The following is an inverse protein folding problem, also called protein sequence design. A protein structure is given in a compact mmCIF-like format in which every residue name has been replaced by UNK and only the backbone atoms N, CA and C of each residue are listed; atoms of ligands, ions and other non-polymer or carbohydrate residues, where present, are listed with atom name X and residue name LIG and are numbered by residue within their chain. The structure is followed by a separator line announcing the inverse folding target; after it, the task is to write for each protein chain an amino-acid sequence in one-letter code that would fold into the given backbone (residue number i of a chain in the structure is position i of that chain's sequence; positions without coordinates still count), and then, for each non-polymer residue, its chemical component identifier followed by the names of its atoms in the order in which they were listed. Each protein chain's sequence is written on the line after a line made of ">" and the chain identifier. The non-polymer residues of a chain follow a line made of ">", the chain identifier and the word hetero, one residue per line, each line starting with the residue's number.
data_IF_468295559865
#
_entry.id   IF_468295559865
#
_cell.length_a   1.000
_cell.length_b   1.000
_cell.length_c   1.000
_cell.angle_alpha   90.00
_cell.angle_beta   90.00
_cell.angle_gamma   90.00
#
_symmetry.space_group_name_H-M   'P 1'
#
loop_
_entity.id
_entity.type
_entity.pdbx_description
1 polymer ?
#
# COMPACT_ATOMS: atom_id res chain seq x y z
N UNK A 1 -33.29 17.75 3.84
CA UNK A 1 -32.91 16.72 2.99
C UNK A 1 -31.09 17.04 2.70
N UNK A 2 -30.83 18.49 2.30
CA UNK A 2 -29.13 19.08 2.21
C UNK A 2 -28.79 18.56 3.35
N UNK A 3 -29.24 19.28 4.54
CA UNK A 3 -28.37 18.69 5.77
C UNK A 3 -28.13 17.48 6.52
N UNK A 4 -29.40 16.57 6.09
CA UNK A 4 -28.77 15.10 6.62
C UNK A 4 -27.92 14.72 5.67
N UNK A 5 -28.10 14.82 3.98
CA UNK A 5 -26.59 14.62 3.13
C UNK A 5 -25.62 14.80 3.82
N UNK A 6 -25.64 16.17 3.94
CA UNK A 6 -24.32 16.41 5.48
C UNK A 6 -23.52 15.65 5.83
N UNK A 7 -24.46 15.43 6.94
CA UNK A 7 -24.04 14.62 7.77
C UNK A 7 -23.61 13.57 7.63
N UNK A 8 -24.58 12.66 6.97
CA UNK A 8 -23.80 10.93 6.35
C UNK A 8 -22.65 11.17 5.51
N UNK A 9 -22.49 12.46 4.97
CA UNK A 9 -21.62 12.42 4.22
C UNK A 9 -20.19 13.21 5.00
N UNK A 10 -20.57 13.81 5.81
CA UNK A 10 -19.55 13.79 7.19
C UNK A 10 -18.82 12.75 8.04
N UNK A 11 -19.98 11.99 8.64
CA UNK A 11 -19.73 10.64 9.04
C UNK A 11 -18.88 9.59 8.02
N UNK A 12 -19.55 9.01 7.26
CA UNK A 12 -19.13 8.57 6.29
C UNK A 12 -17.93 8.69 5.65
N UNK A 13 -17.28 10.18 5.75
CA UNK A 13 -15.63 10.07 5.51
C UNK A 13 -14.55 10.18 6.80
N UNK A 14 -15.36 10.82 7.74
CA UNK A 14 -14.46 11.25 9.47
C UNK A 14 -14.44 10.19 10.24
N UNK A 15 -14.93 8.97 9.89
CA UNK A 15 -15.14 7.96 10.80
C UNK A 15 -14.01 6.81 10.38
N UNK A 16 -14.00 6.42 8.69
CA UNK A 16 -13.10 5.37 8.29
C UNK A 16 -11.79 6.35 8.51
N UNK A 17 -11.67 7.80 8.43
CA UNK A 17 -10.60 8.37 8.33
C UNK A 17 -9.79 7.99 9.67
N UNK A 18 -10.57 8.47 10.93
CA UNK A 18 -10.24 8.25 12.32
C UNK A 18 -9.16 6.83 12.79
N UNK A 19 -10.99 5.82 11.85
CA UNK A 19 -10.35 4.52 12.22
C UNK A 19 -8.67 4.84 11.46
N UNK A 20 -8.46 5.04 10.34
CA UNK A 20 -7.19 4.48 9.37
C UNK A 20 -6.33 5.04 10.07
N UNK A 21 -6.48 6.47 10.52
CA UNK A 21 -4.94 7.20 11.01
C UNK A 21 -4.81 6.82 12.34
N UNK A 22 -5.39 6.20 13.58
CA UNK A 22 -5.02 5.74 14.30
C UNK A 22 -4.84 4.47 14.16
N UNK A 23 -5.10 3.23 13.45
CA UNK A 23 -4.50 2.18 12.88
C UNK A 23 -3.04 2.48 12.24
N UNK A 24 -2.80 3.59 11.59
CA UNK A 24 -1.36 3.52 11.42
C UNK A 24 -0.39 4.74 11.98
N UNK A 25 -0.92 5.48 13.13
CA UNK A 25 -0.09 5.85 13.48
C UNK A 25 0.15 4.23 15.17
N UNK A 26 -0.55 3.49 15.38
CA UNK A 26 -0.32 2.24 16.12
C UNK A 26 1.18 1.49 15.28
N UNK A 27 0.81 1.59 14.24
CA UNK A 27 1.92 1.10 13.47
C UNK A 27 3.36 2.29 13.30
N UNK A 28 3.14 3.04 13.14
CA UNK A 28 4.46 3.89 13.19
C UNK A 28 4.55 3.84 14.78
N UNK A 29 4.26 3.70 15.79
CA UNK A 29 4.92 3.45 16.93
C UNK A 29 5.45 2.27 17.38
N UNK A 30 4.82 0.74 16.49
CA UNK A 30 5.60 -0.32 16.32
C UNK A 30 6.95 -0.45 15.62
N UNK A 31 7.13 0.84 14.51
CA UNK A 31 8.43 1.07 13.81
C UNK A 31 9.13 1.80 14.63
N UNK A 32 9.05 2.70 14.97
CA UNK A 32 10.07 3.34 16.71
C UNK A 32 10.75 2.13 16.96
N UNK A 33 9.89 1.32 17.75
CA UNK A 33 10.38 0.29 18.92
C UNK A 33 11.43 -0.26 17.90
N UNK A 34 11.01 -0.89 16.71
CA UNK A 34 11.80 -1.85 15.72
C UNK A 34 12.75 -1.30 15.45
N UNK A 35 12.74 0.08 15.03
CA UNK A 35 14.09 0.73 15.05
C UNK A 35 14.92 1.09 16.28
N UNK A 36 14.32 1.49 17.43
CA UNK A 36 15.04 1.31 18.12
C UNK A 36 16.16 0.17 18.86
N UNK A 37 15.23 -0.75 18.84
CA UNK A 37 15.79 -2.25 19.04
C UNK A 37 16.92 -2.11 18.28
N UNK A 38 16.47 -2.00 16.70
CA UNK A 38 17.93 -2.24 15.81
C UNK A 38 19.56 -1.18 16.33
N UNK A 39 18.96 -0.05 17.07
CA UNK A 39 20.41 1.07 17.40
C UNK A 39 20.40 0.45 18.84
N UNK A 40 20.18 -0.37 19.63
CA UNK A 40 20.57 -0.57 20.72
C UNK A 40 20.97 -1.91 20.32
N UNK A 41 21.16 -2.54 19.32
CA UNK A 41 22.05 -4.12 19.12
C UNK A 41 23.37 -3.85 18.06
N UNK A 42 24.03 -4.57 17.90
CA UNK A 42 25.36 -4.70 17.11
C UNK A 42 25.17 -5.77 16.24
N UNK A 43 24.33 -6.18 15.10
CA UNK A 43 24.55 -6.51 14.22
C UNK A 43 25.57 -7.45 13.68
N UNK A 44 25.79 -8.78 13.54
CA UNK A 44 26.48 -8.76 12.75
C UNK A 44 27.12 -8.66 11.36
N UNK A 45 28.46 -8.74 10.87
CA UNK A 45 28.63 -8.48 9.74
C UNK A 45 28.05 -9.27 8.36
N UNK A 46 27.57 -10.25 8.79
CA UNK A 46 26.37 -10.71 7.93
C UNK A 46 25.26 -10.15 7.90
N UNK A 47 24.72 -9.36 9.28
CA UNK A 47 23.44 -8.91 9.17
C UNK A 47 23.82 -7.44 8.69
N UNK A 48 24.70 -6.40 8.75
CA UNK A 48 25.20 -5.27 8.04
C UNK A 48 24.80 -5.41 6.30
N UNK A 49 25.84 -6.68 6.17
CA UNK A 49 25.95 -6.94 4.41
C UNK A 49 24.67 -6.99 4.22
N UNK A 50 23.26 -7.56 4.65
CA UNK A 50 22.45 -8.02 3.91
C UNK A 50 21.21 -6.51 4.15
N UNK A 51 21.46 -6.12 5.10
CA UNK A 51 20.40 -4.82 5.18
C UNK A 51 21.21 -3.77 4.05
N UNK A 52 22.63 -3.59 3.38
CA UNK A 52 23.33 -2.89 2.68
C UNK A 52 22.51 -3.52 1.04
N UNK A 53 22.41 -4.95 0.97
CA UNK A 53 22.54 -5.31 -0.23
C UNK A 53 20.58 -5.42 -0.41
N UNK A 54 20.25 -5.76 0.65
CA UNK A 54 18.40 -5.53 0.45
C UNK A 54 18.24 -3.87 0.03
N UNK A 55 19.15 -2.71 0.54
CA UNK A 55 18.74 -1.39 0.65
C UNK A 55 18.88 -0.61 -1.09
N UNK A 56 19.96 -1.63 -1.47
CA UNK A 56 20.59 -0.81 -2.75
C UNK A 56 19.55 -1.98 -3.67
N UNK A 57 19.36 -2.88 -3.61
CA UNK A 57 18.28 -4.03 -4.68
C UNK A 57 16.79 -2.83 -4.31
N UNK A 58 16.13 -2.61 -3.33
CA UNK A 58 14.81 -2.12 -3.18
C UNK A 58 15.04 -0.08 -3.84
N UNK A 59 16.01 0.20 -3.64
CA UNK A 59 16.51 1.35 -4.85
C UNK A 59 16.39 1.23 -6.26
N UNK A 60 17.59 -0.04 -6.72
CA UNK A 60 17.15 0.15 -7.75
C UNK A 60 15.68 -0.30 -8.61
N UNK A 61 15.12 -1.01 -8.02
CA UNK A 61 13.44 -1.83 -7.99
C UNK A 61 12.83 -0.71 -7.97
N UNK A 62 12.72 0.23 -7.52
CA UNK A 62 11.71 1.24 -6.97
C UNK A 62 11.73 2.63 -8.11
N UNK A 63 13.29 2.63 -9.21
CA UNK A 63 13.76 3.39 -9.82
C UNK A 63 13.51 2.64 -11.49
N UNK A 64 13.28 1.89 -11.11
CA UNK A 64 12.54 0.87 -12.35
C UNK A 64 11.15 0.85 -12.42
N UNK A 65 10.16 1.22 -11.41
CA UNK A 65 8.88 1.53 -10.86
C UNK A 65 8.75 2.89 -11.32
N UNK A 66 9.50 3.69 -11.14
CA UNK A 66 9.47 5.10 -11.93
C UNK A 66 9.77 5.38 -13.45
N UNK A 67 10.17 4.72 -13.86
CA UNK A 67 10.54 4.66 -14.92
C UNK A 67 9.62 4.05 -15.74
N UNK A 68 8.68 2.78 -15.25
CA UNK A 68 7.40 2.31 -15.73
C UNK A 68 6.31 3.38 -15.90
N UNK A 69 6.65 4.38 -14.64
CA UNK A 69 5.69 5.30 -14.92
C UNK A 69 5.78 6.16 -15.82
N UNK A 70 6.86 6.67 -15.76
CA UNK A 70 7.59 7.71 -17.39
C UNK A 70 7.02 6.88 -18.34
N UNK A 71 7.37 5.87 -18.48
CA UNK A 71 6.48 5.29 -19.94
C UNK A 71 5.39 4.92 -20.13
N UNK A 72 4.05 5.03 -18.77
CA UNK A 72 2.95 5.19 -19.02
C UNK A 72 2.69 6.52 -19.61
N UNK A 73 3.18 7.41 -18.78
CA UNK A 73 2.99 8.78 -19.00
C UNK A 73 3.32 9.27 -20.25
N UNK A 74 4.08 8.25 -20.88
CA UNK A 74 4.32 8.79 -22.49
C UNK A 74 3.42 8.01 -23.24
N UNK A 75 2.54 6.50 -23.07
CA UNK A 75 2.08 6.07 -23.60
C UNK A 75 0.52 6.49 -23.62
N UNK A 76 -0.05 7.35 -22.47
CA UNK A 76 -0.78 8.06 -22.40
C UNK A 76 -1.64 9.58 -22.86
N UNK A 77 0.00 9.87 -23.30
CA UNK A 77 0.23 11.01 -24.22
C UNK A 77 -0.13 10.50 -25.53
N UNK A 78 0.47 9.37 -25.91
CA UNK A 78 0.14 8.89 -27.79
C UNK A 78 -1.42 8.25 -27.88
N UNK A 79 -1.65 7.76 -26.71
CA UNK A 79 -3.30 6.87 -26.84
C UNK A 79 -4.26 8.15 -26.89
N UNK A 80 -4.33 8.94 -25.82
CA UNK A 80 -5.42 9.76 -25.59
C UNK A 80 -5.84 10.97 -26.34
N UNK A 81 -4.14 11.42 -27.01
CA UNK A 81 -3.83 12.47 -27.85
C UNK A 81 -4.32 13.72 -27.18
N UNK A 82 -4.46 13.47 -25.82
CA UNK A 82 -4.36 14.78 -24.57
C UNK A 82 -3.70 14.92 -23.89
N UNK A 83 -2.33 15.23 -23.90
CA UNK A 83 -1.37 16.12 -22.75
C UNK A 83 -2.35 16.23 -21.39
N UNK A 84 -3.37 15.16 -20.94
CA UNK A 84 -3.93 15.98 -19.65
C UNK A 84 -2.89 15.24 -18.74
N UNK A 85 -1.90 16.58 -18.11
CA UNK A 85 -1.49 16.91 -17.05
C UNK A 85 -1.44 16.16 -15.99
N UNK A 86 -2.86 16.04 -15.46
CA UNK A 86 -3.41 15.50 -14.13
C UNK A 86 -2.95 14.05 -14.63
N UNK A 87 -3.16 13.24 -15.56
CA UNK A 87 -2.60 11.87 -15.40
C UNK A 87 -1.63 11.80 -14.98
N UNK A 88 -0.76 12.44 -15.25
CA UNK A 88 1.09 12.13 -15.43
C UNK A 88 1.27 11.68 -14.19
N UNK A 89 0.63 12.78 -12.83
CA UNK A 89 1.04 12.29 -11.44
C UNK A 89 0.23 11.34 -10.91
N UNK A 90 -0.88 10.65 -11.67
CA UNK A 90 -1.15 9.04 -11.13
C UNK A 90 -0.30 7.85 -11.78
N UNK A 91 0.11 8.22 -13.12
CA UNK A 91 0.67 7.27 -13.26
C UNK A 91 1.95 7.12 -12.91
N UNK A 92 3.07 8.29 -12.87
CA UNK A 92 3.66 8.09 -11.67
C UNK A 92 3.96 7.78 -10.48
N UNK A 93 2.97 7.93 -9.52
CA UNK A 93 2.56 7.31 -8.36
C UNK A 93 2.27 6.03 -8.83
N UNK A 94 1.74 5.13 -9.63
CA UNK A 94 1.37 3.83 -10.14
C UNK A 94 2.37 3.18 -10.13
N UNK A 95 3.85 4.02 -11.09
CA UNK A 95 4.99 3.04 -11.46
C UNK A 95 5.92 3.23 -10.12
N UNK A 96 5.72 4.13 -9.30
CA UNK A 96 6.59 3.88 -8.25
C UNK A 96 6.12 3.16 -7.06
N UNK A 97 4.80 2.98 -6.99
CA UNK A 97 4.04 2.06 -5.87
C UNK A 97 4.24 0.43 -6.28
N UNK A 98 4.10 0.69 -7.79
CA UNK A 98 4.45 -1.39 -8.05
C UNK A 98 6.06 -1.13 -8.07
N UNK A 99 6.37 -0.55 -8.49
CA UNK A 99 7.94 -0.27 -7.84
C UNK A 99 8.51 -1.08 -6.64
N UNK A 100 8.18 -0.24 -5.58
CA UNK A 100 8.15 -0.38 -3.85
C UNK A 100 7.49 -1.60 -3.88
N UNK A 101 6.03 -2.58 -4.24
CA UNK A 101 6.13 -3.61 -4.23
C UNK A 101 6.49 -4.71 -4.49
N UNK A 102 6.34 -4.51 -5.74
CA UNK A 102 7.79 -5.20 -6.20
C UNK A 102 9.40 -5.30 -5.71
N UNK A 103 9.81 -4.53 -5.43
CA UNK A 103 10.80 -4.51 -4.62
C UNK A 103 11.26 -5.16 -3.32
N UNK A 104 9.87 -5.20 -2.83
CA UNK A 104 9.24 -6.38 -1.40
C UNK A 104 9.39 -7.59 -1.87
N UNK A 105 8.34 -8.02 -2.96
CA UNK A 105 8.04 -8.99 -3.34
C UNK A 105 9.71 -10.25 -3.91
N UNK A 106 10.53 -9.12 -4.39
CA UNK A 106 11.73 -9.65 -5.13
C UNK A 106 13.16 -9.48 -4.13
N UNK A 107 12.23 -8.96 -2.59
CA UNK A 107 14.04 -8.59 -1.91
C UNK A 107 14.93 -9.81 -1.73
N UNK A 108 16.09 -9.65 -1.99
CA UNK A 108 17.44 -10.70 -1.87
C UNK A 108 17.07 -11.34 -0.21
N UNK A 109 17.09 -12.42 -0.24
CA UNK A 109 16.98 -13.31 1.10
C UNK A 109 18.38 -13.15 1.82
N UNK A 110 17.79 -12.93 3.36
CA UNK A 110 19.30 -12.74 4.26
C UNK A 110 19.84 -13.98 4.03
N UNK A 111 21.55 -13.94 4.03
CA UNK A 111 22.35 -14.82 4.34
C UNK A 111 23.05 -15.06 5.49
N UNK A 112 22.22 -14.36 7.20
CA UNK A 112 22.70 -15.12 7.93
C UNK A 112 22.25 -16.67 8.47
N UNK A 113 23.30 -17.00 9.44
CA UNK A 113 22.71 -18.00 9.86
C UNK A 113 21.29 -17.90 10.46
N UNK A 114 20.75 -19.13 10.92
CA UNK A 114 19.57 -19.21 10.91
C UNK A 114 19.41 -20.59 12.36
N UNK A 115 17.79 -20.30 13.39
CA UNK A 115 18.27 -21.01 14.65
C UNK A 115 18.34 -22.45 14.32
N UNK A 116 18.65 -23.05 14.99
CA UNK A 116 18.26 -24.88 15.47
C UNK A 116 17.89 -25.66 16.25
N UNK A 117 17.19 -25.89 16.42
CA UNK A 117 16.00 -25.98 15.55
C UNK A 117 15.55 -24.63 15.40
N UNK A 118 14.88 -24.75 13.63
CA UNK A 118 14.28 -23.47 13.08
C UNK A 118 13.00 -22.81 13.93
N UNK A 119 13.26 -21.89 14.82
CA UNK A 119 11.83 -20.83 15.26
C UNK A 119 11.29 -20.24 13.97
N UNK A 120 10.18 -20.01 14.15
CA UNK A 120 9.49 -19.18 13.56
C UNK A 120 8.78 -18.10 14.60
N UNK A 121 8.69 -16.75 14.15
CA UNK A 121 8.05 -15.90 14.84
C UNK A 121 6.53 -15.72 14.95
N UNK A 122 5.65 -15.43 15.95
CA UNK A 122 4.08 -15.32 15.80
C UNK A 122 3.36 -14.11 14.80
N UNK A 123 2.90 -14.76 13.85
CA UNK A 123 1.90 -13.50 13.05
C UNK A 123 1.37 -12.90 13.29
N UNK A 124 0.80 -12.46 15.01
CA UNK A 124 0.23 -11.41 15.09
C UNK A 124 1.31 -10.44 16.12
N UNK A 125 2.47 -11.16 16.11
CA UNK A 125 3.40 -9.49 16.38
C UNK A 125 4.30 -9.04 15.23
N UNK A 126 3.98 -9.26 13.99
CA UNK A 126 4.66 -8.64 12.66
C UNK A 126 3.96 -7.57 12.08
N UNK A 127 2.46 -8.37 11.68
CA UNK A 127 1.45 -7.05 11.40
C UNK A 127 0.02 -7.46 11.98
N UNK A 128 -0.27 -6.09 11.88
CA UNK A 128 -1.85 -5.86 12.59
C UNK A 128 -2.65 -6.48 11.65
N UNK A 129 -3.37 -8.08 11.95
CA UNK A 129 -4.20 -8.73 11.30
C UNK A 129 -5.09 -7.81 10.48
N UNK A 130 -5.71 -6.53 11.25
CA UNK A 130 -6.53 -5.67 10.84
C UNK A 130 -5.98 -5.00 9.46
N UNK A 131 -5.19 -3.86 9.20
CA UNK A 131 -4.59 -3.85 8.40
C UNK A 131 -4.38 -4.76 7.23
N UNK A 132 -4.06 -5.86 7.46
CA UNK A 132 -3.82 -7.26 6.45
C UNK A 132 -5.57 -7.07 5.70
N UNK A 133 -6.53 -6.91 6.29
CA UNK A 133 -7.63 -7.73 6.26
C UNK A 133 -8.58 -6.43 5.40
N UNK A 134 -7.89 -5.28 5.92
CA UNK A 134 -8.61 -3.97 5.52
C UNK A 134 -8.12 -3.39 3.84
N UNK A 135 -6.95 -3.98 3.82
CA UNK A 135 -6.07 -3.95 2.55
C UNK A 135 -6.80 -4.97 1.53
N UNK A 136 -6.47 -6.22 1.81
CA UNK A 136 -7.53 -7.09 1.02
C UNK A 136 -9.03 -7.17 0.80
N UNK A 137 -9.72 -6.22 1.65
CA UNK A 137 -11.29 -6.13 1.10
C UNK A 137 -11.24 -4.89 0.54
N UNK A 138 -10.56 -3.76 0.88
CA UNK A 138 -10.53 -2.70 -0.55
C UNK A 138 -9.97 -3.28 -1.93
N UNK A 139 -8.93 -4.25 -2.00
CA UNK A 139 -8.35 -4.73 -3.29
C UNK A 139 -9.67 -5.54 -3.85
N UNK A 140 -10.56 -6.15 -3.09
CA UNK A 140 -11.57 -7.13 -3.55
C UNK A 140 -12.68 -5.88 -4.35
N UNK A 141 -13.20 -5.38 -3.30
CA UNK A 141 -13.64 -4.01 -3.49
C UNK A 141 -13.65 -3.12 -4.60
N UNK A 142 -12.46 -2.60 -4.96
CA UNK A 142 -12.04 -2.18 -6.20
C UNK A 142 -12.02 -2.97 -7.30
N UNK A 143 -11.61 -4.47 -7.04
CA UNK A 143 -11.99 -5.24 -8.42
C UNK A 143 -13.33 -5.31 -8.59
N UNK A 144 -14.30 -5.41 -7.60
CA UNK A 144 -15.75 -5.93 -7.96
C UNK A 144 -16.20 -4.45 -8.55
N UNK A 145 -16.19 -3.29 -8.22
CA UNK A 145 -16.27 -2.26 -8.46
C UNK A 145 -16.27 -2.17 -9.85
N UNK A 146 -14.59 -2.04 -10.70
CA UNK A 146 -14.14 -1.75 -11.75
C UNK A 146 -14.78 -2.68 -12.96
N UNK A 147 -14.81 -4.52 -12.71
CA UNK A 147 -15.49 -5.36 -13.22
C UNK A 147 -17.18 -5.07 -13.29
N UNK A 148 -17.86 -4.46 -12.50
CA UNK A 148 -19.46 -4.36 -12.55
C UNK A 148 -19.45 -3.08 -13.34
N UNK A 149 -18.82 -1.72 -13.38
CA UNK A 149 -19.20 -0.74 -14.56
C UNK A 149 -18.63 -1.23 -15.41
N UNK A 150 -17.23 -1.92 -15.87
CA UNK A 150 -17.12 -2.40 -17.20
C UNK A 150 -17.65 -3.52 -18.17
N UNK A 151 -18.33 -4.07 -17.16
CA UNK A 151 -19.68 -5.12 -17.65
C UNK A 151 -20.56 -4.10 -18.42
N UNK A 152 -20.96 -3.22 -17.64
CA UNK A 152 -22.27 -2.26 -18.26
C UNK A 152 -21.27 -1.35 -19.37
N UNK A 153 -20.31 -1.50 -19.81
CA UNK A 153 -20.00 -0.47 -20.73
C UNK A 153 -19.69 0.93 -20.06
N UNK A 154 -19.65 1.14 -19.32
CA UNK A 154 -19.47 2.14 -18.04
C UNK A 154 -17.89 2.95 -18.34
N UNK A 155 -16.88 1.83 -18.55
CA UNK A 155 -15.45 2.18 -18.52
C UNK A 155 -15.32 1.24 -19.87
N UNK A 156 -14.19 2.46 -21.00
CA UNK A 156 -13.72 1.54 -21.96
C UNK A 156 -12.70 0.33 -21.90
N UNK A 157 -12.39 -0.64 -22.48
CA UNK A 157 -11.37 -1.44 -22.46
C UNK A 157 -10.39 -0.95 -22.19
N UNK A 158 -9.58 -0.31 -22.38
CA UNK A 158 -7.82 0.04 -21.56
C UNK A 158 -8.09 0.28 -20.44
N UNK A 159 -9.36 1.25 -20.29
CA UNK A 159 -9.03 1.33 -18.99
C UNK A 159 -9.65 0.36 -17.72
N UNK A 160 -10.78 -0.05 -18.16
CA UNK A 160 -11.35 -1.80 -17.24
C UNK A 160 -10.44 -2.54 -17.20
N UNK A 161 -9.45 -2.98 -17.82
CA UNK A 161 -8.16 -3.69 -17.54
C UNK A 161 -7.19 -3.21 -16.34
N UNK A 162 -7.18 -1.45 -17.25
CA UNK A 162 -6.18 -1.12 -16.33
C UNK A 162 -6.12 -1.07 -14.37
N UNK A 163 -7.79 -0.71 -14.54
CA UNK A 163 -8.46 -0.82 -13.15
C UNK A 163 -8.73 -1.88 -12.31
N UNK A 164 -8.86 -3.25 -13.05
CA UNK A 164 -8.22 -4.31 -12.60
C UNK A 164 -6.79 -5.31 -12.67
N UNK A 165 -6.33 -4.88 -13.63
CA UNK A 165 -5.02 -5.36 -13.47
C UNK A 165 -3.76 -4.98 -12.53
N UNK A 166 -3.78 -3.24 -12.38
CA UNK A 166 -3.05 -2.76 -11.42
C UNK A 166 -3.24 -3.26 -10.13
N UNK A 167 -4.62 -2.82 -9.81
CA UNK A 167 -4.64 -3.46 -8.23
C UNK A 167 -4.60 -4.61 -8.19
N UNK A 168 -4.31 -5.72 -9.03
CA UNK A 168 -4.52 -7.26 -9.04
C UNK A 168 -3.34 -7.34 -8.75
N UNK A 169 -2.75 -7.45 -9.60
CA UNK A 169 -1.36 -7.43 -9.76
C UNK A 169 0.02 -6.85 -8.41
N UNK A 170 -0.67 -6.12 -8.05
CA UNK A 170 -0.01 -5.44 -6.33
C UNK A 170 -0.20 -6.06 -5.86
N UNK A 171 -1.81 -6.62 -5.28
CA UNK A 171 -2.18 -7.66 -4.37
C UNK A 171 -1.42 -9.06 -4.51
N UNK A 172 -1.31 -9.45 -5.57
CA UNK A 172 -0.51 -10.49 -5.47
C UNK A 172 0.71 -10.43 -5.35
N UNK A 173 1.67 -9.23 -5.78
CA UNK A 173 3.15 -9.07 -5.35
C UNK A 173 2.95 -9.12 -4.06
N UNK A 174 1.90 -8.41 -3.48
CA UNK A 174 2.41 -8.19 -1.71
C UNK A 174 1.85 -9.53 -1.08
N UNK A 175 0.93 -10.33 -1.32
CA UNK A 175 1.04 -11.77 -1.09
C UNK A 175 2.09 -12.71 -0.98
N UNK A 176 3.00 -12.22 -2.33
CA UNK A 176 4.48 -13.05 -2.38
C UNK A 176 5.05 -12.43 -1.06
N UNK A 177 4.99 -11.48 -1.15
CA UNK A 177 6.13 -10.31 -0.07
C UNK A 177 5.89 -11.06 1.45
N UNK A 178 4.43 -10.82 1.44
CA UNK A 178 4.13 -11.06 3.22
C UNK A 178 4.17 -12.58 3.61
N UNK A 179 3.90 -13.79 2.74
CA UNK A 179 4.35 -15.08 2.61
C UNK A 179 5.93 -15.36 2.42
N UNK A 180 7.10 -14.73 2.02
CA UNK A 180 8.56 -14.73 2.06
C UNK A 180 8.67 -14.43 3.66
N UNK A 181 7.81 -13.55 4.10
CA UNK A 181 8.32 -12.73 5.13
C UNK A 181 7.55 -14.36 6.19
N UNK A 182 6.85 -14.04 6.27
CA UNK A 182 6.02 -15.08 7.41
C UNK A 182 6.91 -16.67 7.18
N UNK A 183 7.25 -17.24 5.92
CA UNK A 183 8.19 -18.31 5.81
C UNK A 183 9.60 -18.52 6.54
N UNK A 184 9.74 -17.47 6.42
CA UNK A 184 11.53 -17.46 6.93
C UNK A 184 11.69 -17.60 8.10
N UNK A 185 12.83 -18.59 8.29
CA UNK A 185 12.75 -18.74 10.13
C UNK A 185 14.11 -17.56 10.86
N UNK A 186 13.85 -17.33 11.91
CA UNK A 186 14.92 -16.50 12.67
C UNK A 186 16.12 -17.04 12.42
N UNK A 187 16.93 -15.85 12.86
CA UNK A 187 18.13 -15.66 13.02
C UNK A 187 19.26 -16.63 13.97
N UNK A 188 19.80 -17.25 14.28
CA UNK A 188 20.95 -18.53 15.00
C UNK A 188 21.19 -17.71 16.22
N UNK A 189 21.81 -15.86 15.78
CA UNK A 189 22.20 -15.47 16.47
C UNK A 189 21.38 -13.87 17.09
N UNK A 190 21.10 -14.07 18.39
CA UNK A 190 20.03 -12.96 18.64
C UNK A 190 20.56 -11.68 18.80
N UNK A 191 21.74 -11.19 18.40
CA UNK A 191 22.12 -10.11 18.10
C UNK A 191 20.71 -9.70 16.50
N UNK A 192 20.88 -10.47 15.78
CA UNK A 192 20.53 -10.16 14.12
C UNK A 192 18.59 -10.48 14.62
N UNK A 193 18.54 -10.98 15.58
CA UNK A 193 16.50 -11.04 15.73
C UNK A 193 15.89 -9.70 15.32
N UNK A 194 16.43 -8.40 16.42
CA UNK A 194 15.64 -7.54 16.37
C UNK A 194 15.92 -6.78 14.68
N UNK A 195 16.74 -6.75 14.00
CA UNK A 195 17.22 -6.49 12.64
C UNK A 195 16.02 -7.35 11.69
N UNK A 196 16.14 -8.41 11.92
CA UNK A 196 15.39 -9.55 11.01
C UNK A 196 13.77 -9.12 11.46
N UNK A 197 13.13 -8.84 12.56
CA UNK A 197 11.48 -8.25 13.13
C UNK A 197 11.49 -7.22 12.64
N UNK A 198 13.15 -6.15 12.44
CA UNK A 198 12.35 -4.30 11.74
C UNK A 198 12.50 -4.56 10.32
N UNK A 199 12.74 -5.62 9.75
CA UNK A 199 13.12 -6.02 8.62
C UNK A 199 11.32 -6.46 7.99
N UNK A 200 10.79 -7.50 8.63
CA UNK A 200 9.43 -8.34 8.59
C UNK A 200 8.65 -6.93 8.66
N UNK A 201 8.23 -6.38 9.86
CA UNK A 201 7.69 -5.27 10.10
C UNK A 201 7.52 -4.36 8.73
N UNK A 202 8.83 -4.30 8.33
CA UNK A 202 8.87 -2.72 7.38
C UNK A 202 8.10 -4.05 5.85
N UNK A 203 8.92 -4.66 5.90
CA UNK A 203 8.10 -5.05 4.63
C UNK A 203 6.31 -5.38 5.04
N UNK A 204 5.73 -5.56 5.42
CA UNK A 204 4.61 -6.08 5.82
C UNK A 204 3.71 -5.07 5.44
N UNK A 205 4.20 -3.61 6.30
CA UNK A 205 3.75 -1.95 6.58
C UNK A 205 3.84 -1.77 4.68
N UNK A 206 5.28 -1.71 4.39
CA UNK A 206 5.12 -1.02 3.27
C UNK A 206 4.03 -1.54 2.08
N UNK A 207 3.96 -2.76 1.84
CA UNK A 207 3.77 -3.92 0.49
C UNK A 207 1.83 -3.23 0.73
N UNK A 208 1.24 -3.38 2.60
CA UNK A 208 -0.39 -3.01 2.73
C UNK A 208 -0.53 -1.88 2.64
N UNK A 209 0.22 -0.48 2.74
CA UNK A 209 -0.01 0.68 2.44
C UNK A 209 0.34 0.86 1.04
N UNK A 210 0.90 0.44 0.16
CA UNK A 210 1.31 0.49 -1.34
C UNK A 210 0.19 -0.19 -2.00
N UNK A 211 -0.30 -0.93 -1.47
CA UNK A 211 -1.36 -1.71 -2.07
C UNK A 211 -2.74 -1.26 -2.19
N UNK A 212 -2.62 -0.75 -0.48
CA UNK A 212 -4.12 0.10 -0.13
C UNK A 212 -4.30 0.79 -1.23
N UNK A 213 -3.11 1.92 -1.36
CA UNK A 213 -3.31 3.04 -1.87
C UNK A 213 -3.90 2.99 -3.33
N UNK A 214 -2.84 1.76 -3.80
CA UNK A 214 -3.14 0.96 -5.42
C UNK A 214 -4.92 1.39 -5.41
N UNK A 215 -5.42 1.28 -4.74
CA UNK A 215 -6.98 -0.19 -4.59
C UNK A 215 -7.82 1.29 -4.06
N UNK A 216 -7.13 2.07 -2.98
CA UNK A 216 -8.41 3.08 -2.68
C UNK A 216 -8.71 4.24 -3.43
N UNK A 217 -7.74 4.56 -4.10
CA UNK A 217 -7.57 5.63 -5.14
C UNK A 217 -8.88 5.58 -5.80
N UNK A 218 -8.24 4.25 -6.88
CA UNK A 218 -8.84 3.93 -7.99
C UNK A 218 -10.42 4.00 -7.41
N UNK A 219 -10.78 3.26 -6.37
CA UNK A 219 -12.07 2.93 -5.84
C UNK A 219 -12.79 3.97 -5.37
N UNK A 220 -12.27 5.11 -4.83
CA UNK A 220 -12.80 6.58 -4.45
C UNK A 220 -13.11 7.29 -5.83
N UNK A 221 -12.60 7.18 -7.21
CA UNK A 221 -12.71 7.61 -8.47
C UNK A 221 -13.92 6.69 -9.40
N UNK A 222 -13.88 5.73 -9.07
CA UNK A 222 -14.88 5.16 -9.38
C UNK A 222 -16.53 5.07 -8.96
N UNK A 223 -16.40 5.33 -7.48
CA UNK A 223 -17.48 5.24 -6.75
C UNK A 223 -17.65 6.96 -6.94
N UNK A 224 -17.05 7.77 -6.80
CA UNK A 224 -17.50 8.95 -7.52
C UNK A 224 -18.15 9.31 -8.70
N UNK A 225 -17.36 8.71 -9.99
CA UNK A 225 -18.04 8.66 -11.01
C UNK A 225 -19.25 8.16 -11.08
N UNK A 226 -19.15 7.03 -10.61
CA UNK A 226 -20.46 6.20 -10.54
C UNK A 226 -22.11 6.46 -9.99
N UNK A 227 -21.75 7.06 -8.68
CA UNK A 227 -22.16 8.37 -7.80
C UNK A 227 -23.01 9.30 -8.82
N UNK A 228 -22.12 9.82 -8.98
CA UNK A 228 -22.18 11.38 -10.46
C UNK A 228 -23.61 11.14 -11.18
N UNK A 229 -23.10 9.99 -12.40
CA UNK A 229 -23.80 9.60 -13.31
C UNK A 229 -25.09 9.15 -12.97
N UNK A 230 -25.36 8.47 -11.61
CA UNK A 230 -26.38 7.98 -10.98
C UNK A 230 -27.66 9.11 -10.76
N UNK A 231 -26.80 10.11 -10.32
CA UNK A 231 -27.48 11.23 -9.64
C UNK A 231 -27.72 11.79 -10.91
N UNK A 232 -27.41 12.55 -12.05
CA UNK A 232 -28.06 12.65 -12.85
C UNK A 232 -29.07 12.46 -13.80
N UNK A 233 -29.67 11.50 -13.01
CA UNK A 233 -31.00 10.51 -13.49
C UNK A 233 -32.30 11.27 -13.12
N UNK A 234 -32.95 11.57 -13.81
CA UNK A 234 -34.11 11.79 -12.82
C UNK A 234 -34.98 10.60 -12.14
N UNK A 235 -35.44 10.18 -10.94
CA UNK A 235 -35.94 9.62 -10.39
C UNK A 235 -37.12 10.06 -9.70
N UNK A 236 -38.08 9.41 -9.57
CA UNK A 236 -39.18 9.59 -8.62
C UNK A 236 -39.37 9.18 -7.47
N UNK A 237 -38.34 8.90 -6.70
CA UNK A 237 -38.19 8.54 -5.46
C UNK A 237 -37.13 8.53 -4.89
N UNK A 238 -36.75 9.06 -3.79
CA UNK A 238 -35.35 9.47 -2.61
C UNK A 238 -34.70 7.97 -2.87
N UNK A 239 -33.54 8.64 -4.11
CA UNK A 239 -32.31 7.40 -4.03
C UNK A 239 -31.39 7.92 -3.36
N UNK A 240 -30.90 7.03 -2.43
CA UNK A 240 -30.12 6.98 -1.37
C UNK A 240 -28.50 6.61 -1.70
N UNK A 241 -28.47 5.89 -3.18
CA UNK A 241 -27.58 5.34 -3.86
C UNK A 241 -26.18 6.07 -4.28
N UNK A 242 -27.27 6.98 -4.89
CA UNK A 242 -25.59 7.70 -5.65
C UNK A 242 -25.47 8.65 -4.88
N UNK A 243 -25.77 8.97 -3.35
CA UNK A 243 -25.34 9.84 -2.18
C UNK A 243 -24.24 8.80 -1.30
N UNK A 244 -24.49 7.59 -1.26
CA UNK A 244 -24.05 6.50 -0.45
C UNK A 244 -22.31 6.54 -2.02
N UNK A 245 -22.44 6.52 -3.13
CA UNK A 245 -21.56 6.39 -3.66
C UNK A 245 -20.48 7.31 -3.38
N UNK A 246 -21.35 8.63 -3.68
CA UNK A 246 -20.53 9.79 -3.57
C UNK A 246 -19.41 9.62 -2.14
N UNK A 247 -20.48 9.43 -0.98
CA UNK A 247 -19.81 9.42 0.26
C UNK A 247 -18.59 8.73 0.42
N UNK A 248 -18.67 7.30 -0.12
CA UNK A 248 -18.12 6.45 -0.56
C UNK A 248 -16.37 6.55 -0.98
N UNK A 249 -16.47 7.25 -2.49
CA UNK A 249 -15.97 8.06 -3.06
C UNK A 249 -14.96 8.89 -2.85
N UNK A 250 -15.30 9.84 -1.71
CA UNK A 250 -14.66 10.83 -0.88
C UNK A 250 -13.82 10.25 0.00
N UNK A 251 -14.63 9.05 1.31
CA UNK A 251 -13.49 8.54 2.03
C UNK A 251 -12.64 8.07 1.41
N UNK A 252 -12.63 6.71 0.52
CA UNK A 252 -11.67 6.20 -0.11
C UNK A 252 -10.83 7.49 -0.93
N UNK A 253 -10.75 7.78 -1.47
CA UNK A 253 -9.97 9.15 -1.70
C UNK A 253 -9.25 9.78 -0.21
N UNK A 254 -9.92 10.24 0.08
CA UNK A 254 -9.12 10.42 1.57
C UNK A 254 -8.44 9.83 2.38
N UNK A 255 -8.62 8.27 2.24
CA UNK A 255 -8.20 7.00 2.97
C UNK A 255 -7.10 6.98 1.97
N UNK A 256 -6.99 7.02 0.83
CA UNK A 256 -6.21 6.46 -0.14
C UNK A 256 -4.82 7.66 0.70
N UNK A 257 -5.02 8.75 0.04
CA UNK A 257 -4.43 9.83 0.41
C UNK A 257 -3.66 9.92 1.78
N UNK A 258 -4.38 9.77 3.15
CA UNK A 258 -4.11 9.24 4.43
C UNK A 258 -2.55 8.42 4.24
N UNK A 259 -3.01 7.11 3.71
CA UNK A 259 -2.44 6.02 4.13
C UNK A 259 -1.21 6.68 2.95
N UNK A 260 -1.06 6.88 1.54
CA UNK A 260 0.14 7.77 0.94
C UNK A 260 0.96 8.51 1.84
N UNK A 261 0.34 9.60 2.83
CA UNK A 261 1.17 10.42 3.58
C UNK A 261 1.97 9.47 4.96
N UNK A 262 1.31 8.63 5.27
CA UNK A 262 2.05 7.22 5.95
C UNK A 262 3.26 6.64 4.96
N UNK A 263 3.07 6.34 3.92
CA UNK A 263 3.61 5.56 3.07
C UNK A 263 5.04 6.16 3.10
N UNK A 264 5.08 7.79 2.68
CA UNK A 264 6.18 8.46 2.28
C UNK A 264 7.04 8.08 3.40
N UNK A 265 6.55 8.35 4.72
CA UNK A 265 7.69 7.93 5.72
C UNK A 265 7.84 6.84 6.15
N UNK A 266 7.51 5.69 5.62
CA UNK A 266 8.11 4.25 5.22
C UNK A 266 9.24 3.97 4.24
N UNK A 267 9.19 4.61 3.05
CA UNK A 267 10.18 4.61 2.44
C UNK A 267 11.31 4.82 2.45
N UNK A 268 11.75 5.40 4.05
CA UNK A 268 13.05 5.20 3.66
C UNK A 268 13.83 4.06 4.62
N UNK A 269 14.69 3.01 3.94
CA UNK A 269 15.42 2.07 4.73
C UNK A 269 15.78 2.20 6.11
N UNK A 270 15.39 0.85 6.57
CA UNK A 270 16.33 0.25 7.81
C UNK A 270 17.60 1.43 7.85
N UNK A 271 17.91 2.01 8.75
CA UNK A 271 19.41 2.15 8.98
C UNK A 271 19.80 1.64 10.12
N UNK A 272 21.13 1.23 10.16
CA UNK A 272 22.05 0.33 11.35
C UNK A 272 22.76 1.91 11.99
N UNK A 273 22.38 2.17 13.07
CA UNK A 273 23.45 3.51 13.28
C UNK A 273 24.04 2.80 14.39
N UNK A 274 25.71 3.28 13.98
CA UNK A 274 26.82 2.79 15.18
C UNK A 274 26.96 3.92 16.47
N UNK A 275 25.84 5.04 16.49
CA UNK A 275 25.88 5.87 17.65
C UNK A 275 25.34 5.38 19.02
N UNK A 276 24.83 4.20 18.88
CA UNK A 276 24.71 3.32 20.60
C UNK A 276 25.78 3.20 21.38
N UNK A 277 26.90 3.11 20.56
CA UNK A 277 28.18 2.69 21.45
C UNK A 277 29.42 3.79 21.60
N UNK A 278 28.71 5.17 21.41
CA UNK A 278 29.78 6.36 21.77
C UNK A 278 29.11 7.43 21.93
N UNK A 279 28.59 6.88 23.13
CA UNK A 279 27.85 7.77 24.79
C UNK A 279 28.40 6.48 25.56
#
# INVERSE_FOLDING_TARGET
>A
MGRLIAVVLFIAVLVPGVLLARAWALAAGRRAVASAAVDFTTPTREGVATVQRQAQHGRRVRRVGLLLGLVAVGASVVVFAEASVFLWLPALVAGLLAGVVLAEATRPRPRWRLSEPARRPRRSEQISLWLLWTMRAVVVAEIAVAVFMWQRGELSDPIGWTAVAVPLLAWLLAEVALLRVLLRPLPADGADVPVDEALRTWTAHLVSAATSVLALLPLGTLLLVGGIDLGDRVTERVDLVPVALVAGGFAGLAAGLAVAGFLLTWLRPVQISERALAG
#
